data_IF_722462495418
#
_entry.id   IF_722462495418
#
_cell.length_a   1.000
_cell.length_b   1.000
_cell.length_c   1.000
_cell.angle_alpha   90.00
_cell.angle_beta   90.00
_cell.angle_gamma   90.00
#
_symmetry.space_group_name_H-M   'P 1'
#
loop_
_entity.id
_entity.type
_entity.pdbx_description
1 polymer ?
#
# COMPACT_ATOMS: atom_id res chain seq x y z
N UNK A 1 20.01 19.92 -4.82
CA UNK A 1 19.85 18.53 -4.73
C UNK A 1 19.44 18.22 -3.22
N UNK A 2 20.04 18.95 -2.23
CA UNK A 2 19.36 19.12 -1.04
C UNK A 2 18.03 19.05 -0.24
N UNK A 3 17.34 20.18 -0.83
CA UNK A 3 16.33 20.32 -0.95
C UNK A 3 15.16 18.88 -1.06
N UNK A 4 15.44 18.46 -1.94
CA UNK A 4 14.72 17.11 -2.58
C UNK A 4 15.07 15.87 -1.24
N UNK A 5 16.26 15.83 -1.05
CA UNK A 5 16.66 14.70 0.15
C UNK A 5 15.88 14.72 1.76
N UNK A 6 15.35 16.26 1.71
CA UNK A 6 14.33 16.55 2.87
C UNK A 6 13.40 16.43 2.89
N UNK A 7 12.69 16.64 1.66
CA UNK A 7 10.89 16.29 1.30
C UNK A 7 11.02 15.02 0.71
N UNK A 8 11.95 14.21 0.47
CA UNK A 8 11.57 12.32 0.06
C UNK A 8 10.88 11.87 1.38
N UNK A 9 11.22 12.01 2.69
CA UNK A 9 11.04 11.05 3.64
C UNK A 9 9.34 11.44 4.38
N UNK A 10 9.43 12.59 3.81
CA UNK A 10 7.92 13.52 4.30
C UNK A 10 6.69 13.23 3.27
N UNK A 11 6.98 12.83 1.96
CA UNK A 11 6.35 12.94 0.90
C UNK A 11 6.15 11.05 1.32
N UNK A 12 6.93 10.45 1.41
CA UNK A 12 6.68 9.28 1.84
C UNK A 12 5.99 8.64 2.40
N UNK A 13 6.02 8.95 3.82
CA UNK A 13 5.01 9.24 4.97
C UNK A 13 3.47 9.67 4.46
N UNK A 14 3.11 10.26 3.82
CA UNK A 14 2.09 11.22 3.33
C UNK A 14 1.37 10.23 2.68
N UNK A 15 2.05 9.46 1.50
CA UNK A 15 1.82 8.71 0.35
C UNK A 15 1.37 7.16 1.62
N UNK A 16 2.09 7.03 2.34
CA UNK A 16 2.00 5.77 2.83
C UNK A 16 0.24 5.99 4.08
N UNK A 17 0.59 7.31 4.70
CA UNK A 17 -1.25 7.79 5.15
C UNK A 17 -2.04 7.61 4.08
N UNK A 18 -1.73 7.97 3.02
CA UNK A 18 -3.25 8.00 2.49
C UNK A 18 -3.52 6.39 1.70
N UNK A 19 -2.28 5.28 1.37
CA UNK A 19 -2.76 4.17 1.71
C UNK A 19 -3.34 3.45 2.61
N UNK A 20 -2.98 3.66 3.86
CA UNK A 20 -3.42 3.21 5.05
C UNK A 20 -4.85 3.59 5.20
N UNK A 21 -5.36 5.13 4.57
CA UNK A 21 -6.59 5.87 4.74
C UNK A 21 -7.51 4.93 3.83
N UNK A 22 -7.10 4.59 2.65
CA UNK A 22 -7.59 3.53 1.49
C UNK A 22 -8.17 2.05 2.39
N UNK A 23 -6.48 1.58 2.52
CA UNK A 23 -7.29 0.14 3.49
C UNK A 23 -8.49 0.44 4.39
N UNK A 24 -8.20 1.31 5.15
CA UNK A 24 -9.09 1.36 6.34
C UNK A 24 -10.24 2.11 6.19
N UNK A 25 -10.55 2.73 4.83
CA UNK A 25 -12.12 2.65 4.14
C UNK A 25 -12.17 1.46 3.37
N UNK A 26 -11.82 1.04 2.65
CA UNK A 26 -12.11 -0.52 2.12
C UNK A 26 -12.37 -0.97 3.62
N UNK A 27 -11.61 -1.68 4.32
CA UNK A 27 -11.73 -2.19 5.85
C UNK A 27 -13.60 -1.89 6.12
N UNK A 28 -13.64 -0.49 6.21
CA UNK A 28 -14.46 -0.15 7.00
C UNK A 28 -15.77 -0.62 6.33
N UNK A 29 -15.77 -0.45 4.94
CA UNK A 29 -16.93 -0.76 4.10
C UNK A 29 -17.15 -2.06 3.92
N UNK A 30 -15.80 -3.06 3.77
CA UNK A 30 -16.24 -4.36 4.19
C UNK A 30 -17.21 -4.82 5.44
N UNK A 31 -16.53 -4.24 6.38
CA UNK A 31 -17.52 -4.30 7.47
C UNK A 31 -18.58 -3.89 7.83
N UNK A 32 -19.05 -2.89 7.59
CA UNK A 32 -20.33 -2.15 7.22
C UNK A 32 -21.14 -2.96 6.16
N UNK A 33 -20.86 -3.49 5.00
CA UNK A 33 -21.56 -4.17 3.74
C UNK A 33 -21.80 -5.43 4.43
N UNK A 34 -21.41 -6.29 5.73
CA UNK A 34 -21.81 -7.19 6.33
C UNK A 34 -22.72 -7.16 6.85
N UNK A 35 -23.52 -6.54 7.60
CA UNK A 35 -24.67 -6.18 7.89
C UNK A 35 -26.14 -6.05 7.48
N UNK A 36 -26.35 -5.79 5.98
CA UNK A 36 -26.86 -5.89 4.68
C UNK A 36 -27.24 -6.81 4.30
N UNK A 37 -26.62 -7.77 4.61
CA UNK A 37 -26.60 -8.68 2.45
C UNK A 37 -26.39 -7.94 1.39
N UNK A 38 -26.10 -6.92 1.57
CA UNK A 38 -25.68 -6.08 0.29
C UNK A 38 -24.07 -6.68 -0.05
N UNK A 39 -24.21 -6.86 -1.46
CA UNK A 39 -22.97 -7.09 -2.38
C UNK A 39 -22.33 -5.74 -2.33
N UNK A 40 -20.65 -5.59 -2.05
CA UNK A 40 -20.17 -4.85 -2.52
C UNK A 40 -20.15 -4.24 -3.79
N UNK A 41 -20.74 -3.14 -4.10
CA UNK A 41 -20.90 -2.86 -5.29
C UNK A 41 -19.82 -1.60 -5.42
N UNK A 42 -19.04 -1.85 -6.27
CA UNK A 42 -17.90 -1.14 -6.58
C UNK A 42 -17.92 -0.95 -7.79
N UNK A 43 -18.58 0.11 -7.99
CA UNK A 43 -19.26 1.04 -9.54
C UNK A 43 -20.43 -0.09 -10.44
N UNK A 44 -20.84 -0.86 -9.90
CA UNK A 44 -21.60 -1.63 -10.76
C UNK A 44 -20.88 -3.45 -10.22
N UNK A 45 -20.14 -3.35 -10.24
CA UNK A 45 -19.38 -4.41 -9.83
C UNK A 45 -18.74 -5.42 -8.72
N UNK A 46 -19.35 -6.27 -8.65
CA UNK A 46 -19.05 -7.69 -7.15
C UNK A 46 -18.11 -8.63 -7.48
N UNK A 47 -16.43 -8.47 -6.87
CA UNK A 47 -15.52 -9.51 -6.85
C UNK A 47 -16.78 -10.73 -6.02
N UNK A 48 -16.39 -11.93 -6.15
CA UNK A 48 -16.87 -13.47 -5.41
C UNK A 48 -15.83 -14.25 -5.71
N UNK A 49 -15.44 -14.83 -4.18
CA UNK A 49 -14.36 -16.11 -4.92
C UNK A 49 -15.38 -17.19 -4.55
N UNK A 50 -15.11 -17.99 -5.73
CA UNK A 50 -15.20 -19.50 -5.81
C UNK A 50 -14.97 -20.36 -5.48
N UNK A 51 -16.15 -20.78 -4.44
CA UNK A 51 -16.26 -21.36 -3.32
C UNK A 51 -16.75 -23.15 -3.68
N UNK A 52 -16.85 -23.45 -5.18
CA UNK A 52 -16.87 -25.22 -5.19
C UNK A 52 -16.97 -25.06 -6.91
N UNK A 53 -16.40 -26.05 -7.28
CA UNK A 53 -16.29 -26.71 -8.68
C UNK A 53 -17.99 -27.20 -9.30
N UNK A 54 -19.01 -26.48 -9.16
CA UNK A 54 -19.93 -26.53 -10.13
C UNK A 54 -20.86 -25.74 -11.34
N UNK A 55 -19.32 -25.64 -11.60
CA UNK A 55 -19.05 -24.57 -13.03
C UNK A 55 -17.79 -24.54 -13.90
N UNK A 56 -16.95 -26.04 -13.09
CA UNK A 56 -16.33 -26.46 -14.13
C UNK A 56 -16.66 -26.72 -15.55
N UNK A 57 -16.09 -26.77 -17.06
CA UNK A 57 -14.68 -26.29 -16.74
C UNK A 57 -14.70 -24.52 -17.15
N UNK A 58 -16.13 -24.09 -16.79
CA UNK A 58 -15.78 -22.44 -17.25
C UNK A 58 -15.03 -21.36 -15.76
N UNK A 59 -15.71 -21.95 -14.85
CA UNK A 59 -14.47 -21.40 -13.54
C UNK A 59 -14.43 -22.48 -12.76
N UNK A 60 -13.31 -22.70 -12.19
CA UNK A 60 -13.30 -23.28 -10.89
C UNK A 60 -13.14 -22.83 -9.54
N UNK A 61 -12.99 -24.17 -8.30
CA UNK A 61 -13.01 -23.52 -7.36
C UNK A 61 -11.78 -22.59 -6.83
N UNK A 62 -11.48 -22.06 -6.31
CA UNK A 62 -10.67 -20.88 -5.94
C UNK A 62 -10.28 -19.71 -6.56
N UNK A 63 -11.07 -19.68 -8.36
CA UNK A 63 -10.76 -18.32 -8.66
C UNK A 63 -11.82 -16.96 -8.34
N UNK A 64 -11.66 -16.05 -8.65
CA UNK A 64 -11.99 -14.97 -8.19
C UNK A 64 -13.44 -14.40 -9.69
N UNK A 65 -14.43 -14.71 -9.67
CA UNK A 65 -15.57 -13.96 -10.47
C UNK A 65 -15.79 -12.76 -10.35
N UNK A 66 -16.19 -12.18 -11.33
CA UNK A 66 -16.46 -10.34 -11.66
C UNK A 66 -18.27 -10.43 -11.73
N UNK A 67 -18.94 -10.11 -10.87
CA UNK A 67 -20.37 -9.89 -11.51
C UNK A 67 -20.78 -8.73 -12.12
N UNK A 68 -21.44 -8.09 -12.75
CA UNK A 68 -22.03 -6.86 -12.91
C UNK A 68 -23.81 -6.89 -12.92
N UNK A 69 -24.01 -5.76 -12.03
CA UNK A 69 -25.87 -5.59 -11.56
C UNK A 69 -26.34 -5.56 -13.23
N UNK A 70 -27.25 -6.59 -13.25
CA UNK A 70 -27.97 -6.58 -14.42
C UNK A 70 -29.38 -5.83 -14.94
N UNK A 71 -30.08 -5.55 -15.95
CA UNK A 71 -31.50 -5.71 -16.27
C UNK A 71 -31.82 -7.16 -16.06
N UNK A 72 -32.64 -7.56 -15.28
CA UNK A 72 -33.10 -9.13 -15.59
C UNK A 72 -34.25 -9.74 -16.50
N UNK A 73 -34.53 -8.29 -17.38
CA UNK A 73 -35.51 -8.70 -18.44
C UNK A 73 -34.52 -8.90 -19.08
N UNK A 74 -33.10 -8.77 -19.25
CA UNK A 74 -32.52 -8.82 -20.35
C UNK A 74 -31.79 -10.43 -20.32
N UNK A 75 -32.00 -11.05 -19.29
CA UNK A 75 -31.33 -12.23 -19.05
C UNK A 75 -32.06 -13.30 -20.37
N UNK A 76 -30.84 -14.32 -21.03
CA UNK A 76 -31.17 -15.26 -21.89
C UNK A 76 -30.68 -16.67 -21.13
N UNK A 77 -31.53 -17.82 -21.76
CA UNK A 77 -30.77 -19.18 -21.44
C UNK A 77 -29.28 -18.93 -21.75
N UNK A 78 -28.70 -19.78 -21.43
CA UNK A 78 -27.48 -20.16 -20.96
C UNK A 78 -26.85 -18.75 -20.94
N UNK A 79 -26.91 -17.68 -20.11
CA UNK A 79 -26.65 -16.68 -18.93
C UNK A 79 -25.88 -17.51 -17.63
N UNK A 80 -24.90 -17.09 -17.48
CA UNK A 80 -24.29 -17.07 -15.76
C UNK A 80 -24.98 -16.25 -15.13
N UNK A 81 -25.42 -16.35 -13.69
CA UNK A 81 -26.13 -15.63 -13.01
C UNK A 81 -25.84 -15.39 -11.70
N UNK A 82 -25.50 -15.00 -10.85
CA UNK A 82 -25.33 -15.14 -9.10
C UNK A 82 -27.51 -14.42 -8.68
N UNK A 83 -27.09 -15.72 -7.77
CA UNK A 83 -28.31 -15.04 -7.11
C UNK A 83 -28.15 -15.35 -5.42
N UNK A 84 -29.27 -14.86 -4.79
CA UNK A 84 -29.43 -15.27 -3.55
C UNK A 84 -30.12 -16.82 -3.44
N UNK A 85 -29.59 -17.37 -2.29
CA UNK A 85 -30.27 -18.71 -2.15
C UNK A 85 -30.07 -19.64 -0.75
N UNK A 86 -30.43 -20.37 -0.33
CA UNK A 86 -30.52 -20.71 1.01
C UNK A 86 -29.70 -22.12 0.98
N UNK A 87 -28.32 -22.47 1.56
CA UNK A 87 -27.29 -23.45 1.37
C UNK A 87 -27.21 -23.77 2.90
N UNK A 88 -27.38 -24.83 3.31
CA UNK A 88 -27.22 -25.55 4.56
C UNK A 88 -28.01 -24.67 5.93
N UNK A 89 -29.40 -24.06 5.12
CA UNK A 89 -29.87 -23.31 5.95
C UNK A 89 -29.02 -21.80 6.48
N UNK A 90 -28.29 -21.64 5.99
CA UNK A 90 -27.54 -20.15 5.70
C UNK A 90 -27.89 -19.32 4.23
N UNK A 91 -28.39 -18.24 4.50
CA UNK A 91 -28.29 -17.68 3.42
C UNK A 91 -26.90 -16.87 2.50
N UNK A 92 -27.18 -17.93 1.22
CA UNK A 92 -25.53 -17.61 0.31
C UNK A 92 -25.87 -17.10 -0.88
N UNK A 93 -24.86 -16.83 -1.33
CA UNK A 93 -24.91 -16.19 -2.81
C UNK A 93 -24.38 -18.20 -3.36
N UNK A 94 -25.37 -18.52 -4.67
CA UNK A 94 -24.47 -18.93 -5.70
C UNK A 94 -24.59 -18.64 -7.31
N UNK A 95 -23.73 -18.92 -8.12
CA UNK A 95 -23.74 -18.51 -9.30
C UNK A 95 -23.41 -19.88 -10.32
N UNK A 96 -24.91 -20.50 -11.09
CA UNK A 96 -25.11 -21.07 -12.48
C UNK A 96 -25.68 -20.17 -13.30
N UNK A 97 -26.18 -21.51 -14.72
CA UNK A 97 -26.03 -20.98 -15.88
C UNK A 97 -27.78 -21.03 -15.84
N UNK A 98 -28.18 -19.71 -16.75
CA UNK A 98 -29.80 -19.88 -16.97
C UNK A 98 -30.14 -21.35 -17.48
N UNK A 99 -30.85 -22.43 -17.44
CA UNK A 99 -31.18 -23.71 -18.10
C UNK A 99 -32.81 -23.30 -18.70
N UNK A 100 -33.59 -22.55 -17.55
CA UNK A 100 -35.10 -22.60 -18.62
C UNK A 100 -35.15 -21.28 -17.74
N UNK A 101 -35.87 -20.19 -18.83
CA UNK A 101 -36.89 -19.11 -18.15
C UNK A 101 -38.01 -19.41 -18.55
N UNK A 102 -38.94 -19.44 -17.29
CA UNK A 102 -40.66 -19.56 -17.68
C UNK A 102 -41.12 -17.83 -17.35
N UNK A 103 -42.02 -17.39 -17.84
CA UNK A 103 -42.72 -16.49 -17.50
C UNK A 103 -44.29 -16.50 -17.56
N UNK A 104 -45.01 -16.23 -15.91
CA UNK A 104 -46.10 -16.17 -15.83
C UNK A 104 -46.99 -14.87 -15.16
N UNK A 105 -48.06 -14.18 -15.76
CA UNK A 105 -48.61 -13.25 -15.57
C UNK A 105 -47.29 -12.03 -15.14
N UNK A 106 -46.60 -12.14 -15.94
CA UNK A 106 -45.64 -10.62 -16.56
C UNK A 106 -44.20 -10.96 -15.34
N UNK A 107 -43.98 -12.63 -14.43
CA UNK A 107 -43.31 -13.09 -13.40
C UNK A 107 -42.55 -13.62 -14.53
N UNK A 108 -41.17 -13.61 -14.20
CA UNK A 108 -39.90 -14.22 -14.64
C UNK A 108 -39.51 -15.06 -13.78
N UNK A 109 -39.30 -16.61 -13.86
CA UNK A 109 -38.55 -17.40 -13.24
C UNK A 109 -37.64 -18.40 -13.98
N UNK A 110 -36.66 -18.44 -13.25
CA UNK A 110 -35.40 -18.62 -13.69
C UNK A 110 -34.50 -20.71 -13.34
N UNK A 111 -34.75 -21.18 -13.99
CA UNK A 111 -34.23 -23.20 -14.34
C UNK A 111 -32.71 -22.67 -13.90
N UNK A 112 -32.06 -22.13 -12.75
CA UNK A 112 -30.29 -22.34 -12.73
C UNK A 112 -29.92 -24.57 -12.66
N UNK A 113 -28.65 -24.06 -13.47
CA UNK A 113 -27.76 -25.42 -13.38
C UNK A 113 -25.98 -24.87 -13.29
N UNK A 114 -25.73 -25.63 -12.65
CA UNK A 114 -24.16 -25.87 -12.52
C UNK A 114 -23.39 -26.39 -14.04
N UNK A 115 -22.92 -25.81 -14.75
CA UNK A 115 -22.40 -26.56 -15.52
C UNK A 115 -21.72 -27.97 -15.45
N UNK A 116 -21.21 -27.92 -14.07
CA UNK A 116 -20.45 -29.70 -13.71
C UNK A 116 -21.39 -30.24 -12.92
N UNK A 117 -22.91 -29.73 -13.05
CA UNK A 117 -23.59 -30.53 -12.45
C UNK A 117 -24.35 -31.79 -13.64
N UNK A 118 -25.18 -32.74 -12.62
CA UNK A 118 -25.92 -33.44 -13.74
C UNK A 118 -27.26 -33.06 -13.59
N UNK A 119 -28.05 -32.54 -12.94
CA UNK A 119 -29.43 -31.94 -12.61
C UNK A 119 -29.36 -30.66 -12.15
N UNK A 120 -30.36 -30.01 -12.62
CA UNK A 120 -30.99 -28.87 -12.54
C UNK A 120 -30.89 -28.35 -11.08
N UNK A 121 -30.60 -27.11 -10.77
CA UNK A 121 -31.49 -26.95 -8.79
C UNK A 121 -32.68 -26.46 -8.80
N UNK A 122 -33.17 -27.36 -7.86
CA UNK A 122 -34.94 -27.17 -7.96
C UNK A 122 -35.02 -26.27 -7.06
N UNK A 123 -34.08 -25.02 -6.61
CA UNK A 123 -34.55 -23.92 -6.40
C UNK A 123 -35.11 -23.31 -7.37
N UNK A 124 -36.06 -22.35 -7.84
CA UNK A 124 -36.44 -22.03 -8.72
C UNK A 124 -36.21 -20.96 -8.49
N UNK A 125 -35.70 -19.88 -9.41
CA UNK A 125 -34.98 -18.14 -8.96
C UNK A 125 -35.85 -17.42 -9.52
N UNK A 126 -36.09 -16.11 -8.37
CA UNK A 126 -37.11 -14.99 -8.99
C UNK A 126 -35.93 -14.27 -9.59
N UNK A 127 -36.84 -12.82 -10.07
CA UNK A 127 -36.00 -11.56 -10.65
C UNK A 127 -35.81 -10.52 -9.79
N UNK A 128 -36.46 -10.84 -8.31
CA UNK A 128 -35.93 -10.45 -7.55
C UNK A 128 -34.35 -11.00 -6.37
N UNK A 129 -34.01 -12.12 -6.38
CA UNK A 129 -32.99 -12.90 -6.07
C UNK A 129 -31.57 -12.57 -6.99
N UNK A 130 -31.73 -12.80 -8.03
CA UNK A 130 -30.73 -12.04 -9.12
C UNK A 130 -30.01 -10.88 -8.11
N UNK A 131 -28.68 -11.33 -8.39
CA UNK A 131 -27.93 -10.37 -8.11
C UNK A 131 -26.96 -9.55 -9.17
N UNK A 132 -26.53 -9.94 -9.87
CA UNK A 132 -25.86 -9.72 -11.09
C UNK A 132 -25.53 -11.38 -12.40
N UNK A 133 -24.81 -10.63 -13.52
CA UNK A 133 -24.20 -11.52 -14.34
C UNK A 133 -23.41 -11.70 -14.05
N UNK A 134 -22.09 -13.00 -14.68
CA UNK A 134 -21.06 -12.98 -14.50
C UNK A 134 -20.45 -12.55 -16.00
N UNK A 135 -19.34 -11.88 -15.53
CA UNK A 135 -18.41 -10.82 -16.83
C UNK A 135 -17.37 -12.13 -17.04
N UNK A 136 -16.54 -12.10 -16.34
CA UNK A 136 -15.41 -13.08 -16.04
C UNK A 136 -14.76 -13.52 -14.91
N UNK A 137 -13.58 -14.82 -15.19
CA UNK A 137 -12.94 -15.32 -13.54
C UNK A 137 -11.75 -15.20 -13.62
N UNK A 138 -10.71 -14.68 -12.58
CA UNK A 138 -9.44 -14.60 -12.40
C UNK A 138 -9.15 -15.78 -11.81
N UNK A 139 -8.18 -16.62 -12.84
CA UNK A 139 -7.87 -17.78 -12.08
C UNK A 139 -7.01 -17.89 -10.62
N UNK A 140 -6.99 -18.66 -9.83
CA UNK A 140 -6.24 -18.38 -8.63
C UNK A 140 -6.68 -17.23 -7.62
N UNK A 141 -7.28 -16.26 -7.67
CA UNK A 141 -7.51 -14.75 -7.22
C UNK A 141 -8.46 -14.95 -6.16
N UNK A 142 -9.24 -15.59 -5.98
CA UNK A 142 -10.14 -16.59 -5.51
C UNK A 142 -9.46 -16.71 -3.79
N UNK A 143 -8.59 -17.67 -3.48
CA UNK A 143 -7.66 -18.15 -2.68
C UNK A 143 -6.82 -16.63 -2.30
N UNK A 144 -6.38 -16.02 -3.17
CA UNK A 144 -5.55 -14.43 -2.27
C UNK A 144 -6.64 -13.49 -1.76
N UNK A 145 -8.13 -13.75 -2.15
CA UNK A 145 -8.86 -12.85 -1.98
C UNK A 145 -9.49 -12.87 -0.03
N UNK A 146 -9.47 -15.04 -0.39
CA UNK A 146 -9.93 -15.56 0.68
C UNK A 146 -8.97 -15.44 1.97
N UNK A 147 -7.32 -15.54 1.41
CA UNK A 147 -6.44 -15.46 2.70
C UNK A 147 -6.21 -13.54 3.17
N UNK A 148 -6.49 -12.99 2.24
CA UNK A 148 -6.96 -11.26 2.55
C UNK A 148 -7.78 -11.19 3.70
N UNK A 149 -8.87 -12.00 3.47
CA UNK A 149 -9.96 -11.69 3.99
C UNK A 149 -9.92 -12.21 5.47
N UNK A 150 -9.14 -13.54 5.42
CA UNK A 150 -9.10 -14.10 6.86
C UNK A 150 -7.90 -12.92 7.71
N UNK A 151 -8.49 -13.35 9.13
CA UNK A 151 -7.41 -12.72 10.42
C UNK A 151 -6.49 -12.84 10.13
N UNK A 152 -5.82 -14.04 9.53
CA UNK A 152 -4.72 -14.20 9.55
C UNK A 152 -3.59 -13.04 8.65
N UNK A 153 -4.32 -13.00 6.99
CA UNK A 153 -3.74 -12.81 5.93
C UNK A 153 -4.00 -11.15 6.33
N UNK A 154 -4.78 -10.72 7.17
CA UNK A 154 -5.33 -9.34 7.23
C UNK A 154 -4.07 -9.07 8.07
N UNK A 155 -4.21 -9.75 9.30
CA UNK A 155 -2.65 -9.17 10.51
C UNK A 155 -1.36 -9.56 9.97
N UNK A 156 -1.06 -10.09 8.98
CA UNK A 156 0.49 -10.18 8.28
C UNK A 156 0.46 -9.43 6.67
N UNK A 157 -0.44 -8.96 6.23
CA UNK A 157 -0.44 -7.95 5.01
C UNK A 157 -0.67 -6.65 5.36
N UNK A 158 -1.52 -6.48 6.28
CA UNK A 158 -2.25 -5.23 6.59
C UNK A 158 -1.37 -4.33 7.80
N UNK A 159 -2.09 -5.44 8.57
CA UNK A 159 -1.18 -4.76 10.06
C UNK A 159 0.19 -4.76 10.52
N UNK A 160 0.86 -5.69 10.21
CA UNK A 160 2.32 -5.97 10.27
C UNK A 160 3.03 -4.85 10.10
N UNK A 161 2.89 -4.50 8.46
CA UNK A 161 3.66 -3.48 7.86
C UNK A 161 3.51 -2.13 8.32
N UNK A 162 2.08 -2.12 8.81
CA UNK A 162 1.38 -0.87 8.91
C UNK A 162 2.40 -0.41 10.51
N UNK A 163 2.64 -1.88 11.32
CA UNK A 163 3.24 -1.90 12.54
C UNK A 163 4.68 -1.39 12.36
N UNK A 164 5.78 -1.89 11.43
CA UNK A 164 6.34 -1.44 11.37
C UNK A 164 6.99 -0.39 11.09
N UNK A 165 5.38 0.05 9.82
CA UNK A 165 6.02 1.45 8.75
C UNK A 165 5.93 2.64 10.69
N UNK A 166 4.69 2.76 11.31
CA UNK A 166 4.76 3.16 12.74
C UNK A 166 5.89 3.50 13.05
N UNK A 167 6.54 2.14 13.75
CA UNK A 167 7.87 1.97 14.28
C UNK A 167 8.76 2.45 13.90
N UNK A 168 9.09 2.48 12.38
CA UNK A 168 9.90 3.65 11.56
C UNK A 168 9.91 5.09 11.63
N UNK A 169 8.57 5.39 11.43
CA UNK A 169 8.14 6.69 11.32
C UNK A 169 8.25 7.75 12.61
N UNK A 170 8.15 6.84 14.08
CA UNK A 170 8.52 7.39 15.52
C UNK A 170 10.22 7.10 15.39
N UNK A 171 10.86 6.33 15.35
CA UNK A 171 12.51 6.28 14.98
C UNK A 171 12.94 6.88 14.41
N UNK A 172 12.51 7.55 13.18
CA UNK A 172 12.84 9.01 12.38
C UNK A 172 11.97 9.79 13.10
N UNK A 173 11.24 10.34 13.76
CA UNK A 173 10.69 11.21 14.11
C UNK A 173 11.66 12.06 15.27
N UNK A 174 11.75 10.97 16.31
CA UNK A 174 13.00 10.52 17.12
C UNK A 174 14.40 11.11 16.92
N UNK A 175 14.82 10.66 16.30
CA UNK A 175 16.27 10.75 15.66
C UNK A 175 16.44 12.14 15.03
N UNK A 176 15.33 12.25 14.47
CA UNK A 176 15.41 13.75 13.59
C UNK A 176 15.58 15.12 14.64
N UNK A 177 14.37 14.73 15.58
CA UNK A 177 13.62 15.63 17.00
C UNK A 177 15.48 15.89 17.13
N UNK A 178 16.09 14.69 17.78
CA UNK A 178 17.69 15.11 18.23
C UNK A 178 18.82 15.41 17.97
N UNK A 179 18.88 15.22 16.42
CA UNK A 179 19.40 16.14 15.92
C UNK A 179 19.55 17.36 15.57
N UNK A 180 17.85 17.82 15.51
CA UNK A 180 17.80 19.33 15.31
C UNK A 180 18.19 20.10 16.69
N UNK A 181 17.91 19.23 18.32
CA UNK A 181 18.05 19.78 19.44
C UNK A 181 19.73 20.18 19.45
N UNK A 182 20.33 18.93 19.08
CA UNK A 182 21.65 19.06 18.83
C UNK A 182 22.40 20.25 17.96
N UNK A 183 21.71 20.58 16.40
CA UNK A 183 22.18 21.62 15.69
C UNK A 183 22.19 22.98 16.60
N UNK A 184 20.52 23.05 17.53
CA UNK A 184 20.57 24.40 17.88
C UNK A 184 21.38 25.04 19.42
N UNK A 185 22.00 23.26 19.96
CA UNK A 185 22.52 23.49 21.14
C UNK A 185 24.08 24.24 20.55
N UNK A 186 24.24 23.53 19.40
CA UNK A 186 25.86 24.29 18.97
C UNK A 186 25.58 25.58 17.84
N UNK A 187 24.63 25.86 17.47
CA UNK A 187 23.96 27.12 17.34
C UNK A 187 24.56 28.24 18.61
N UNK A 188 23.46 27.66 19.70
CA UNK A 188 23.99 28.60 20.73
C UNK A 188 25.23 28.75 21.35
N UNK A 189 25.71 27.47 21.43
CA UNK A 189 27.04 27.95 21.34
C UNK A 189 28.29 28.27 21.36
N UNK A 190 28.27 28.26 19.82
CA UNK A 190 28.86 29.33 18.92
C UNK A 190 28.40 30.67 19.07
N UNK A 191 26.84 31.17 19.34
CA UNK A 191 26.23 32.66 19.72
C UNK A 191 27.24 33.27 20.67
N UNK A 192 27.69 32.08 22.08
CA UNK A 192 27.61 32.70 23.27
C UNK A 192 29.37 32.62 23.20
N UNK A 193 30.40 32.05 22.63
CA UNK A 193 31.49 32.20 22.19
C UNK A 193 31.96 33.19 21.47
N UNK A 194 31.03 33.65 20.52
CA UNK A 194 30.95 35.04 19.84
C UNK A 194 30.90 36.04 21.18
N UNK A 195 29.81 35.93 21.49
CA UNK A 195 29.77 37.12 22.27
C UNK A 195 30.73 37.23 23.32
N UNK A 196 31.23 36.22 23.95
CA UNK A 196 32.54 36.03 24.92
C UNK A 196 33.81 36.74 23.83
N UNK A 197 34.07 36.06 22.84
CA UNK A 197 35.21 37.66 21.88
C UNK A 197 34.91 38.87 21.87
N UNK A 198 33.70 38.76 21.78
CA UNK A 198 33.20 40.79 21.12
C UNK A 198 33.14 41.36 22.45
N UNK A 199 33.25 40.37 23.62
CA UNK A 199 33.04 41.36 25.23
C UNK A 199 34.95 41.38 26.01
N UNK A 200 35.44 40.47 25.38
CA UNK A 200 36.73 40.37 25.26
C UNK A 200 38.07 41.32 24.41
N UNK A 201 36.97 41.69 23.15
CA UNK A 201 37.69 42.45 22.30
C UNK A 201 37.33 44.61 22.56
N UNK A 202 36.78 44.52 24.30
CA UNK A 202 36.94 45.76 25.02
C UNK A 202 37.82 45.61 25.64
N UNK A 203 38.87 44.62 26.20
CA UNK A 203 39.90 44.83 26.84
C UNK A 203 41.13 44.50 27.03
N UNK A 204 41.90 45.52 26.51
CA UNK A 204 43.96 45.92 26.78
C UNK A 204 43.95 44.66 26.81
N UNK A 205 44.48 44.17 25.42
CA UNK A 205 45.86 43.45 24.84
C UNK A 205 45.86 43.43 23.73
N UNK A 206 46.41 44.56 22.63
CA UNK A 206 46.70 44.59 21.62
C UNK A 206 47.76 44.51 20.66
N UNK A 207 48.69 43.48 21.61
CA UNK A 207 50.48 43.14 21.54
C UNK A 207 50.72 42.15 21.10
N UNK A 208 49.96 40.59 21.83
CA UNK A 208 49.93 39.24 21.81
C UNK A 208 49.35 38.63 20.89
N UNK A 209 47.72 39.35 20.79
CA UNK A 209 47.12 39.23 19.91
C UNK A 209 47.48 38.83 18.26
N UNK A 210 48.39 39.87 17.37
CA UNK A 210 48.76 39.48 16.80
C UNK A 210 49.69 38.84 16.04
N UNK A 211 50.60 37.94 16.99
CA UNK A 211 51.47 37.10 16.66
C UNK A 211 50.77 35.40 16.89
N UNK A 212 50.09 35.17 17.57
CA UNK A 212 48.94 34.37 17.77
C UNK A 212 47.70 34.21 16.71
N UNK A 213 47.57 35.57 15.81
CA UNK A 213 46.40 35.31 14.59
C UNK A 213 47.27 34.81 13.69
N UNK A 214 48.24 35.23 13.44
CA UNK A 214 49.13 35.24 12.40
C UNK A 214 49.44 33.43 12.53
N UNK A 215 50.05 32.78 13.14
CA UNK A 215 50.16 31.41 13.45
C UNK A 215 49.21 30.70 13.49
N UNK A 216 47.75 31.20 13.75
CA UNK A 216 46.64 30.11 14.05
C UNK A 216 46.01 30.20 12.23
N UNK A 217 46.15 31.75 11.34
CA UNK A 217 46.03 31.74 10.01
C UNK A 217 46.89 30.80 9.09
N UNK A 218 48.31 30.52 9.72
CA UNK A 218 49.01 29.78 8.96
C UNK A 218 48.80 27.95 9.48
N UNK A 219 48.09 27.67 10.65
CA UNK A 219 47.69 26.45 11.04
C UNK A 219 46.55 26.07 10.07
N UNK A 220 45.45 26.93 9.81
CA UNK A 220 44.25 26.90 9.35
C UNK A 220 44.44 26.74 7.61
N UNK A 221 45.59 27.47 6.85
CA UNK A 221 45.39 27.04 5.64
C UNK A 221 46.18 26.11 5.22
N UNK A 222 47.16 25.75 6.55
CA UNK A 222 47.91 23.85 6.14
C UNK A 222 47.29 23.06 6.44
N UNK A 223 46.12 22.98 7.36
CA UNK A 223 45.01 22.32 7.36
C UNK A 223 44.03 21.98 5.83
N UNK A 224 43.90 23.04 5.57
CA UNK A 224 42.88 23.49 4.49
C UNK A 224 44.07 22.62 2.95
N UNK A 225 44.92 22.81 2.84
CA UNK A 225 45.51 22.35 1.95
C UNK A 225 46.14 20.74 2.03
N UNK A 226 46.04 19.98 3.32
CA UNK A 226 46.05 18.85 4.13
C UNK A 226 44.73 18.01 3.88
N UNK A 227 43.45 18.75 3.95
CA UNK A 227 42.22 18.35 3.61
C UNK A 227 42.02 18.07 1.92
N UNK A 228 42.76 19.03 1.24
CA UNK A 228 42.27 19.36 -0.10
C UNK A 228 43.12 18.22 -0.88
N UNK A 229 44.18 17.76 0.09
CA UNK A 229 45.11 16.61 -0.68
C UNK A 229 44.49 15.44 -0.08
N UNK A 230 43.93 15.05 1.47
CA UNK A 230 43.21 14.05 1.67
C UNK A 230 41.92 13.51 0.44
N UNK A 231 41.46 15.01 0.23
CA UNK A 231 39.99 14.63 -1.00
C UNK A 231 40.45 14.28 -2.26
N UNK A 232 41.90 14.52 -2.69
CA UNK A 232 42.40 14.62 -4.21
C UNK A 232 42.68 13.04 -4.14
N UNK A 233 43.59 12.17 -2.90
CA UNK A 233 43.93 10.47 -2.58
C UNK A 233 42.37 9.94 -2.51
N UNK A 234 41.21 10.38 -2.31
CA UNK A 234 40.22 9.98 -2.09
C UNK A 234 39.56 9.84 -3.52
N UNK A 235 39.26 10.93 -4.49
CA UNK A 235 38.91 11.01 -5.86
C UNK A 235 39.70 10.04 -6.88
N UNK A 236 41.65 10.41 -6.33
CA UNK A 236 41.81 9.40 -7.47
C UNK A 236 41.73 8.05 -6.97
N UNK A 237 41.51 7.41 -5.57
CA UNK A 237 41.79 5.85 -5.00
C UNK A 237 39.84 5.80 -5.74
N UNK A 238 38.73 6.60 -5.78
CA UNK A 238 37.32 6.01 -6.20
C UNK A 238 38.00 5.99 -8.01
N UNK A 239 38.56 6.46 -8.27
CA UNK A 239 38.37 6.59 -9.80
C UNK A 239 39.45 5.34 -10.14
N UNK A 240 40.69 5.10 -9.51
CA UNK A 240 41.06 3.67 -9.60
C UNK A 240 40.43 2.57 -9.39
N UNK A 241 39.38 2.56 -8.17
CA UNK A 241 38.24 1.67 -8.17
C UNK A 241 37.70 1.17 -9.52
N UNK A 242 37.33 2.38 -9.86
CA UNK A 242 36.31 2.49 -11.19
C UNK A 242 37.13 1.83 -12.45
N UNK A 243 38.14 1.70 -12.60
CA UNK A 243 38.81 0.96 -13.81
C UNK A 243 38.94 -0.26 -13.46
N UNK A 244 39.14 -0.98 -12.61
CA UNK A 244 39.28 -2.42 -12.52
C UNK A 244 37.80 -2.94 -12.49
N UNK A 245 36.76 -2.74 -12.23
CA UNK A 245 35.74 -3.02 -12.99
C UNK A 245 35.00 -3.08 -13.82
N UNK A 246 35.62 -2.59 -15.03
CA UNK A 246 35.51 -2.29 -16.35
C UNK A 246 36.15 -3.47 -17.53
N UNK A 247 37.65 -4.17 -16.97
CA UNK A 247 38.42 -4.74 -17.69
C UNK A 247 38.23 -6.22 -17.16
N UNK A 248 37.13 -6.86 -16.69
CA UNK A 248 36.84 -8.31 -15.87
C UNK A 248 35.24 -8.73 -15.50
N UNK A 249 34.66 -8.59 -16.89
CA UNK A 249 33.53 -9.26 -17.72
C UNK A 249 32.71 -8.80 -19.24
#
# INVERSE_FOLDING_TARGET
MQSVKKAAPIALSVVMWIIILVAALYAFTTLATREDGSVSDIAGFTPLAVQSDSMAPTFNKGDLIVIQKCDTSKLEVGDIVTFHTIIDNEYALNTHRIAAIDEVNGMRSFTTKGDNNDVADTHIISDGDIVGKYLFALPQMGKVMDFLSSSMGFLIVIVLPMLLFFIYQVYHLIVVGMNLKRAMAEEDRLAAAAAIVDAEGKGDTATVAADNAAEQLAQAEAKLEEARRLKAEAEAAMNATKQEDTDGE
#
